data_IF_660330101401
#
_entry.id   IF_660330101401
#
_cell.length_a   1.000
_cell.length_b   1.000
_cell.length_c   1.000
_cell.angle_alpha   90.00
_cell.angle_beta   90.00
_cell.angle_gamma   90.00
#
_symmetry.space_group_name_H-M   'P 1'
#
loop_
_entity.id
_entity.type
_entity.pdbx_description
1 polymer ?
#
# COMPACT_ATOMS: atom_id res chain seq x y z
N UNK A 1 1.86 32.76 -7.64
CA UNK A 1 1.92 31.71 -6.49
C UNK A 1 0.89 31.46 -6.30
N UNK A 2 -0.12 30.29 -6.88
CA UNK A 2 -1.45 29.93 -6.26
C UNK A 2 -1.19 28.16 -5.70
N UNK A 3 -1.04 28.04 -4.34
CA UNK A 3 -1.37 27.41 -3.26
C UNK A 3 -2.34 26.33 -3.21
N UNK A 4 -1.95 25.51 -4.52
CA UNK A 4 -3.44 24.33 -4.52
C UNK A 4 -3.52 23.55 -3.09
N UNK A 5 -4.12 24.74 -2.62
CA UNK A 5 -5.25 23.73 -1.59
C UNK A 5 -5.98 22.04 -2.13
N UNK A 6 -5.33 21.54 -2.60
CA UNK A 6 -5.83 20.45 -2.86
C UNK A 6 -6.35 19.29 -1.51
N UNK A 7 -7.30 20.02 -0.85
CA UNK A 7 -7.82 19.03 -0.21
C UNK A 7 -8.28 17.99 -0.22
N UNK A 8 -7.83 16.82 0.29
CA UNK A 8 -8.58 15.76 0.24
C UNK A 8 -9.43 15.72 0.24
N UNK A 9 -10.28 16.08 -1.26
CA UNK A 9 -12.15 16.14 -1.14
C UNK A 9 -12.68 14.95 -0.38
N UNK A 10 -14.02 15.32 0.17
CA UNK A 10 -14.61 14.10 0.56
C UNK A 10 -15.20 12.92 -0.34
N UNK A 11 -15.00 13.35 -1.67
CA UNK A 11 -15.35 12.81 -2.85
C UNK A 11 -13.60 11.64 -2.72
N UNK A 12 -12.94 11.90 -2.56
CA UNK A 12 -11.54 11.20 -3.04
C UNK A 12 -11.62 10.34 -1.48
N UNK A 13 -12.03 10.84 -0.23
CA UNK A 13 -11.63 9.54 1.06
C UNK A 13 -12.87 8.72 0.74
N UNK A 14 -14.28 9.34 0.23
CA UNK A 14 -15.35 8.16 -0.14
C UNK A 14 -15.30 7.30 -1.40
N UNK A 15 -14.14 7.36 -2.30
CA UNK A 15 -13.52 6.54 -3.26
C UNK A 15 -12.84 5.27 -2.56
N UNK A 16 -12.45 6.28 -1.41
CA UNK A 16 -10.75 5.20 -1.29
C UNK A 16 -11.20 4.05 -0.21
N UNK A 17 -12.58 4.53 0.42
CA UNK A 17 -13.78 3.23 0.99
C UNK A 17 -14.56 2.49 0.56
N UNK A 18 -14.99 2.93 -1.04
CA UNK A 18 -15.79 2.32 -1.66
C UNK A 18 -14.83 1.37 -2.35
N UNK A 19 -13.72 1.80 -2.53
CA UNK A 19 -12.68 0.46 -3.09
C UNK A 19 -12.29 -0.44 -2.48
N UNK A 20 -11.98 -0.01 -1.30
CA UNK A 20 -11.98 -1.00 0.01
C UNK A 20 -13.11 -1.56 0.03
N UNK A 21 -13.94 -1.53 0.16
CA UNK A 21 -15.01 -2.28 0.60
C UNK A 21 -15.49 -3.16 -0.61
N UNK A 22 -15.45 -2.49 -1.90
CA UNK A 22 -15.71 -3.50 -3.19
C UNK A 22 -14.69 -4.75 -2.90
N UNK A 23 -13.98 -4.61 -2.58
CA UNK A 23 -12.72 -5.48 -2.39
C UNK A 23 -12.36 -6.30 -1.82
N UNK A 24 -13.61 -6.15 -0.96
CA UNK A 24 -13.53 -7.47 0.31
C UNK A 24 -14.70 -7.95 0.25
N UNK A 25 -15.64 -7.39 -0.38
CA UNK A 25 -17.38 -7.97 -0.97
C UNK A 25 -17.31 -8.98 -2.06
N UNK A 26 -16.59 -8.54 -2.96
CA UNK A 26 -16.15 -9.09 -4.44
C UNK A 26 -15.86 -10.90 -4.37
N UNK A 27 -15.02 -10.88 -2.83
CA UNK A 27 -14.34 -12.23 -3.02
C UNK A 27 -13.11 -12.71 -3.85
N UNK A 28 -12.98 -11.92 -4.62
CA UNK A 28 -12.21 -11.88 -5.90
C UNK A 28 -10.93 -11.68 -5.15
N UNK A 29 -10.69 -11.11 -3.93
CA UNK A 29 -9.01 -11.43 -3.59
C UNK A 29 -9.43 -11.82 -1.61
N UNK A 30 -9.87 -13.53 -1.83
CA UNK A 30 -9.15 -14.29 -0.66
C UNK A 30 -8.39 -13.41 -0.06
N UNK A 31 -7.76 -13.43 1.41
CA UNK A 31 -7.17 -12.56 2.71
C UNK A 31 -6.12 -13.39 2.12
N UNK A 32 -5.71 -14.93 1.23
CA UNK A 32 -4.49 -15.10 0.90
C UNK A 32 -3.91 -14.41 -0.48
N UNK A 33 -4.86 -14.31 -1.25
CA UNK A 33 -4.26 -13.29 -2.65
C UNK A 33 -4.15 -11.57 -1.76
N UNK A 34 -4.84 -11.13 -1.26
CA UNK A 34 -4.15 -10.11 -0.55
C UNK A 34 -2.88 -10.36 0.33
N UNK A 35 -2.84 -10.78 1.34
CA UNK A 35 -1.31 -11.07 1.57
C UNK A 35 -0.13 -11.86 0.62
N UNK A 36 -0.53 -12.40 -0.57
CA UNK A 36 0.50 -12.21 -1.84
C UNK A 36 0.52 -11.32 -2.46
N UNK A 37 -0.18 -10.36 -2.74
CA UNK A 37 0.10 -9.26 -3.54
C UNK A 37 0.90 -7.97 -2.58
N UNK A 38 0.70 -8.26 -1.03
CA UNK A 38 1.15 -7.37 0.30
C UNK A 38 2.50 -7.57 0.36
N UNK A 39 3.03 -9.37 0.08
CA UNK A 39 4.11 -9.89 -0.31
C UNK A 39 5.09 -9.46 -1.08
N UNK A 40 4.46 -9.23 -2.45
CA UNK A 40 4.95 -8.87 -3.77
C UNK A 40 5.51 -7.53 -3.40
N UNK A 41 4.42 -6.88 -3.28
CA UNK A 41 4.38 -5.31 -3.20
C UNK A 41 6.20 -5.15 -2.36
N UNK A 42 6.17 -5.92 -0.98
CA UNK A 42 6.92 -5.63 0.27
C UNK A 42 8.24 -5.93 -0.84
N UNK A 43 8.81 -7.16 -1.47
CA UNK A 43 9.24 -7.90 -2.03
C UNK A 43 9.99 -6.71 -2.53
N UNK A 44 9.28 -5.60 -3.92
CA UNK A 44 9.77 -4.49 -4.66
C UNK A 44 10.24 -3.41 -3.80
N UNK A 45 9.44 -3.03 -2.69
CA UNK A 45 10.17 -2.23 -1.59
C UNK A 45 11.23 -2.42 -0.69
N UNK A 46 11.41 -4.03 -1.03
CA UNK A 46 12.49 -4.48 -0.06
C UNK A 46 13.59 -4.42 -1.22
N UNK A 47 13.51 -4.71 -2.45
CA UNK A 47 14.96 -4.83 -3.22
C UNK A 47 14.92 -3.40 -3.54
N UNK A 48 14.31 -2.08 -3.71
CA UNK A 48 14.43 -0.99 -3.98
C UNK A 48 15.36 -0.42 -2.26
N UNK A 49 14.93 -0.94 -0.82
CA UNK A 49 15.60 -0.50 0.23
C UNK A 49 17.08 -1.10 0.18
N UNK A 50 16.96 -2.38 -0.36
CA UNK A 50 18.22 -3.06 -0.62
C UNK A 50 19.05 -2.39 -1.44
N UNK A 51 18.98 -1.92 -2.85
CA UNK A 51 19.46 -0.66 -3.49
C UNK A 51 19.85 0.41 -3.10
N UNK A 52 19.45 0.85 -1.66
CA UNK A 52 19.73 2.14 -0.57
C UNK A 52 20.41 1.95 -0.06
N UNK A 53 21.19 0.76 0.48
CA UNK A 53 22.24 0.52 1.63
C UNK A 53 21.06 0.02 2.32
N UNK A 54 20.29 0.68 2.57
CA UNK A 54 19.12 0.05 4.09
C UNK A 54 19.06 -1.18 4.20
N UNK A 55 20.69 -1.67 4.74
CA UNK A 55 20.05 -3.46 5.25
C UNK A 55 19.60 -4.00 6.67
N UNK A 56 18.94 -4.53 6.38
CA UNK A 56 17.47 -4.22 7.62
C UNK A 56 18.55 -5.72 8.73
N UNK A 57 19.86 -4.90 9.42
CA UNK A 57 20.15 -5.50 10.10
C UNK A 57 18.69 -5.39 11.46
N UNK A 58 18.08 -6.84 11.14
CA UNK A 58 17.55 -7.60 12.39
C UNK A 58 18.49 -7.66 13.25
N UNK A 59 18.56 -7.35 14.19
CA UNK A 59 19.75 -7.25 15.65
C UNK A 59 20.48 -8.29 15.76
N UNK A 60 21.71 -8.34 15.40
CA UNK A 60 23.02 -9.37 15.80
C UNK A 60 22.78 -9.14 17.27
N UNK A 61 22.65 -9.93 17.83
CA UNK A 61 22.65 -10.07 19.40
C UNK A 61 22.79 -11.85 19.89
#
# INVERSE_FOLDING_TARGET
>A
MAYRRRGISLLGLIYILIGLYVAWVHHYITPDLLKRVAQALLAILLWFLILLGVDLHIGGL
#
